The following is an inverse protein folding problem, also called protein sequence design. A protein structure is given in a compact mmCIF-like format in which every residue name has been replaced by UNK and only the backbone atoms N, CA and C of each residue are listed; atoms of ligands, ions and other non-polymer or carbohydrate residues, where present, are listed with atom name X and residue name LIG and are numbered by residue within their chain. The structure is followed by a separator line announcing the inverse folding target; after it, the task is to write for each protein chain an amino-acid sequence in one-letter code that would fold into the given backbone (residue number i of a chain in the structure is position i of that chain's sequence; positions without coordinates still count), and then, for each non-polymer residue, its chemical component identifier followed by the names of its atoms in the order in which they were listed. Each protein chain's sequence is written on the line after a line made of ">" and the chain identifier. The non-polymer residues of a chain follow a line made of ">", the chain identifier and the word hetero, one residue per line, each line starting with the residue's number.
data_IF_278736132338
#
_entry.id   IF_278736132338
#
_cell.length_a   1.000
_cell.length_b   1.000
_cell.length_c   1.000
_cell.angle_alpha   90.00
_cell.angle_beta   90.00
_cell.angle_gamma   90.00
#
_symmetry.space_group_name_H-M   'P 1'
#
loop_
_entity.id
_entity.type
_entity.pdbx_description
1 polymer ?
#
# COMPACT_ATOMS: atom_id res chain seq x y z
N UNK A 1 20.55 10.39 -26.36
CA UNK A 1 19.92 12.52 -26.41
C UNK A 1 18.53 12.27 -27.09
N UNK A 2 17.38 12.68 -25.61
CA UNK A 2 17.70 13.41 -24.71
C UNK A 2 16.71 12.26 -23.58
N UNK A 3 16.72 12.51 -22.37
CA UNK A 3 16.26 11.76 -21.22
C UNK A 3 15.17 13.03 -21.17
N UNK A 4 14.05 12.35 -20.24
CA UNK A 4 13.07 12.80 -19.53
C UNK A 4 12.86 11.97 -18.68
N UNK A 5 13.27 12.84 -17.74
CA UNK A 5 13.52 12.75 -16.14
C UNK A 5 12.19 13.65 -16.05
N UNK A 6 11.20 12.96 -15.47
CA UNK A 6 9.72 14.02 -14.95
C UNK A 6 10.23 14.07 -13.19
N UNK A 7 10.54 15.27 -13.04
CA UNK A 7 10.76 15.41 -11.54
C UNK A 7 10.20 15.20 -10.90
N UNK A 8 9.94 14.75 -9.76
CA UNK A 8 8.98 14.57 -8.39
C UNK A 8 9.01 16.81 -8.29
N UNK A 9 7.38 16.87 -8.29
CA UNK A 9 7.03 18.20 -7.88
C UNK A 9 6.94 18.19 -6.43
N UNK A 10 7.47 18.47 -5.39
CA UNK A 10 7.74 18.67 -3.93
C UNK A 10 7.11 20.13 -3.83
N UNK A 11 5.75 19.27 -2.90
CA UNK A 11 5.16 20.58 -2.23
C UNK A 11 5.02 19.90 -0.67
N UNK A 12 6.20 20.73 -0.04
CA UNK A 12 6.66 20.41 1.34
C UNK A 12 5.56 21.28 2.47
N UNK A 13 5.02 21.66 2.25
CA UNK A 13 4.12 22.87 2.86
C UNK A 13 2.42 23.06 3.07
N UNK A 14 2.08 22.28 1.95
CA UNK A 14 0.13 22.88 1.77
C UNK A 14 -0.54 21.64 3.30
N UNK A 15 -0.12 22.11 3.94
CA UNK A 15 -1.64 22.01 5.14
C UNK A 15 -2.59 23.24 4.57
N UNK A 16 -3.63 22.81 4.20
CA UNK A 16 -4.59 23.72 3.66
C UNK A 16 -4.83 24.81 4.80
N UNK A 17 -4.82 25.81 5.23
CA UNK A 17 -5.18 26.83 5.74
C UNK A 17 -6.25 27.40 5.59
N UNK A 18 -7.07 26.61 6.22
CA UNK A 18 -8.38 27.42 6.12
C UNK A 18 -8.49 27.98 7.35
N UNK A 19 -9.26 29.71 7.18
CA UNK A 19 -9.43 30.59 8.06
C UNK A 19 -9.96 29.82 9.28
N UNK A 20 -9.35 30.24 10.82
CA UNK A 20 -9.32 29.91 12.16
C UNK A 20 -8.76 28.41 12.69
N UNK A 21 -8.03 27.93 11.76
CA UNK A 21 -7.46 26.88 11.71
C UNK A 21 -7.23 25.51 12.83
N UNK A 22 -8.07 24.65 13.13
CA UNK A 22 -7.97 23.71 13.75
C UNK A 22 -7.00 22.56 12.39
N UNK A 23 -5.73 22.86 12.91
CA UNK A 23 -5.25 21.40 12.45
C UNK A 23 -5.68 20.10 12.57
N UNK A 24 -6.33 20.01 11.49
CA UNK A 24 -6.84 18.11 11.34
C UNK A 24 -6.15 17.48 11.52
N UNK A 25 -6.12 16.25 12.24
CA UNK A 25 -5.01 15.21 12.13
C UNK A 25 -5.09 14.42 11.17
N UNK A 26 -4.06 14.32 10.37
CA UNK A 26 -4.75 13.41 9.56
C UNK A 26 -4.90 11.95 9.82
N UNK A 27 -6.15 11.83 8.97
CA UNK A 27 -7.14 10.51 9.50
C UNK A 27 -5.78 8.87 8.47
N UNK A 28 -5.04 9.08 8.24
CA UNK A 28 -4.22 8.25 7.55
C UNK A 28 -3.23 7.99 8.27
N UNK A 29 -3.60 5.97 8.90
CA UNK A 29 -2.74 5.63 9.58
C UNK A 29 -2.82 4.27 8.78
N UNK A 30 -1.55 3.21 9.76
CA UNK A 30 -1.46 1.87 9.40
C UNK A 30 -1.36 0.97 10.88
N UNK A 31 -1.85 0.47 11.49
CA UNK A 31 -1.64 -0.02 12.73
C UNK A 31 -1.77 -1.53 12.61
N UNK A 32 -0.42 -2.39 13.53
CA UNK A 32 -0.88 -4.16 13.89
C UNK A 32 -0.09 -4.41 15.03
N UNK A 33 -0.34 -5.54 15.58
CA UNK A 33 0.76 -6.05 16.88
C UNK A 33 1.71 -6.92 16.23
N UNK A 34 2.86 -6.29 16.09
CA UNK A 34 4.32 -7.02 15.57
C UNK A 34 4.50 -7.35 16.77
N UNK A 35 4.99 -8.60 16.89
CA UNK A 35 5.82 -9.27 18.02
C UNK A 35 5.19 -8.95 19.32
N UNK A 36 3.64 -9.42 19.05
CA UNK A 36 3.15 -8.68 20.35
C UNK A 36 2.94 -7.96 21.13
N UNK A 37 3.36 -6.55 19.99
CA UNK A 37 3.64 -5.53 20.69
C UNK A 37 2.53 -4.34 19.37
N UNK A 38 1.84 -3.95 19.86
CA UNK A 38 1.10 -2.81 18.86
C UNK A 38 2.22 -1.61 18.49
N UNK A 39 2.09 -1.67 17.26
CA UNK A 39 2.64 -0.37 16.06
C UNK A 39 1.93 0.36 15.31
N UNK A 40 2.01 1.75 15.56
CA UNK A 40 0.84 2.54 15.01
C UNK A 40 2.44 3.44 13.59
N UNK A 41 1.60 3.60 12.62
CA UNK A 41 2.30 4.11 11.53
C UNK A 41 1.35 5.68 11.20
N UNK A 42 1.16 6.48 11.50
CA UNK A 42 0.76 7.39 11.46
C UNK A 42 1.02 8.90 10.25
N UNK A 43 -0.13 9.18 9.42
CA UNK A 43 0.87 10.47 8.37
C UNK A 43 1.09 11.52 9.24
N UNK A 44 2.05 12.47 8.93
CA UNK A 44 2.34 13.53 9.78
C UNK A 44 2.99 13.61 10.94
N UNK A 45 3.06 12.33 12.24
CA UNK A 45 3.23 11.78 13.26
C UNK A 45 5.05 11.12 13.24
N UNK A 46 5.52 11.26 14.45
CA UNK A 46 7.21 10.38 14.16
C UNK A 46 7.49 10.43 13.04
N UNK A 47 7.47 11.32 12.02
CA UNK A 47 8.35 11.17 10.58
C UNK A 47 7.24 10.61 9.58
N UNK A 48 6.15 9.91 9.92
CA UNK A 48 5.78 9.15 8.67
C UNK A 48 4.55 9.68 8.22
N UNK A 49 5.24 9.29 6.90
CA UNK A 49 3.99 9.55 5.79
C UNK A 49 3.60 8.94 5.23
N UNK A 50 2.34 8.92 4.74
CA UNK A 50 1.32 8.38 3.82
C UNK A 50 1.71 8.04 2.56
N UNK A 51 2.83 7.64 1.89
CA UNK A 51 3.05 7.77 0.20
C UNK A 51 2.19 6.68 -0.20
N UNK A 52 2.02 6.76 -1.80
CA UNK A 52 1.14 6.32 -2.75
C UNK A 52 2.38 6.07 -3.91
N UNK A 53 1.85 5.29 -5.01
CA UNK A 53 2.19 5.16 -6.17
C UNK A 53 1.73 4.27 -6.91
N UNK A 54 1.86 4.10 -8.51
CA UNK A 54 1.30 2.97 -9.39
C UNK A 54 2.51 2.47 -9.79
N UNK A 55 2.65 1.24 -10.29
CA UNK A 55 3.74 0.84 -11.47
C UNK A 55 3.14 -0.55 -12.19
N UNK A 56 2.99 -0.16 -13.39
CA UNK A 56 2.50 -0.62 -14.27
C UNK A 56 3.78 -1.31 -15.11
N UNK A 57 3.53 -2.94 -15.48
CA UNK A 57 4.95 -3.75 -16.24
C UNK A 57 3.89 -5.00 -17.38
N UNK A 58 4.69 -4.87 -18.19
CA UNK A 58 4.21 -5.72 -19.44
C UNK A 58 4.75 -7.10 -19.03
N UNK A 59 4.11 -8.45 -18.36
CA UNK A 59 4.75 -9.66 -18.02
C UNK A 59 5.01 -10.39 -18.99
N UNK A 60 4.63 -9.90 -20.50
CA UNK A 60 4.70 -11.28 -21.58
C UNK A 60 4.94 -10.31 -22.84
N UNK A 61 5.77 -10.53 -23.99
CA UNK A 61 5.26 -9.70 -25.60
C UNK A 61 3.80 -10.47 -25.57
N UNK A 62 3.11 -10.71 -24.83
CA UNK A 62 2.23 -11.23 -25.78
C UNK A 62 0.53 -9.92 -25.20
N UNK A 63 1.12 -9.33 -24.32
CA UNK A 63 0.26 -8.10 -24.07
C UNK A 63 -0.57 -8.45 -22.77
N UNK A 64 0.15 -9.43 -21.57
CA UNK A 64 -0.22 -9.08 -20.36
C UNK A 64 0.15 -8.54 -19.58
N UNK A 65 -0.77 -7.50 -18.82
CA UNK A 65 -0.20 -6.57 -18.02
C UNK A 65 -0.59 -6.69 -16.33
N UNK A 66 0.60 -6.54 -15.70
CA UNK A 66 0.47 -6.31 -14.20
C UNK A 66 0.49 -4.79 -13.51
N UNK A 67 -0.73 -4.34 -13.13
CA UNK A 67 -0.95 -3.37 -12.32
C UNK A 67 -0.66 -3.55 -10.53
N UNK A 68 0.48 -2.73 -10.35
CA UNK A 68 0.86 -2.30 -9.00
C UNK A 68 0.24 -1.10 -8.86
N UNK A 69 -0.70 -1.26 -7.23
CA UNK A 69 -1.30 -0.40 -7.07
C UNK A 69 -0.76 -0.01 -5.25
N UNK A 70 1.01 0.96 -4.88
CA UNK A 70 0.95 0.94 -3.61
C UNK A 70 0.48 1.88 -2.50
N UNK A 71 0.43 1.40 -1.48
CA UNK A 71 0.10 2.63 -0.15
C UNK A 71 1.64 2.38 0.62
N UNK A 72 2.15 3.37 1.19
CA UNK A 72 3.22 2.74 2.10
C UNK A 72 2.71 3.77 3.36
N UNK A 73 3.32 3.93 4.20
CA UNK A 73 3.27 4.36 5.82
C UNK A 73 5.01 4.58 5.68
N UNK A 74 5.93 5.72 5.32
CA UNK A 74 7.46 5.83 5.04
C UNK A 74 7.76 6.43 6.15
N UNK A 75 8.65 6.07 7.11
CA UNK A 75 9.27 6.72 8.19
C UNK A 75 10.60 5.78 8.61
N UNK A 76 10.95 5.82 10.20
CA UNK A 76 12.13 5.06 10.96
C UNK A 76 11.65 3.28 10.31
N UNK A 77 10.79 2.97 10.39
CA UNK A 77 10.23 1.42 10.03
C UNK A 77 9.83 2.37 8.59
N UNK A 78 9.03 0.86 7.95
CA UNK A 78 7.67 1.09 6.70
C UNK A 78 7.07 -0.13 6.90
N UNK A 79 5.88 0.52 6.56
CA UNK A 79 4.63 -0.63 6.31
C UNK A 79 4.21 -0.31 4.74
N UNK A 80 4.17 -1.14 3.89
CA UNK A 80 3.23 -1.33 2.67
C UNK A 80 2.28 -2.22 2.03
N UNK A 81 1.46 -1.33 1.77
CA UNK A 81 0.72 -2.72 1.34
C UNK A 81 0.36 -2.81 -1.03
N UNK A 82 0.24 -3.34 -1.32
CA UNK A 82 0.23 -3.46 -2.95
C UNK A 82 -0.78 -3.80 -3.14
N UNK A 83 -1.74 -3.58 -3.74
CA UNK A 83 -2.85 -4.39 -4.70
C UNK A 83 -2.86 -4.45 -5.97
N UNK A 84 -2.61 -5.28 -6.27
CA UNK A 84 -2.01 -5.92 -7.77
C UNK A 84 -3.29 -6.98 -8.14
N UNK A 85 -3.40 -6.72 -9.86
CA UNK A 85 -4.41 -7.47 -10.61
C UNK A 85 -3.54 -7.37 -12.07
N UNK A 86 -4.23 -8.62 -12.88
CA UNK A 86 -3.14 -9.07 -14.11
C UNK A 86 -4.42 -8.69 -15.20
N UNK A 87 -4.12 -7.85 -16.11
CA UNK A 87 -5.07 -7.77 -17.34
C UNK A 87 -4.35 -8.29 -18.15
N UNK A 88 -5.22 -8.04 -19.58
CA UNK A 88 -4.71 -8.75 -21.01
C UNK A 88 -4.80 -7.81 -21.57
N UNK A 89 -4.61 -6.61 -21.45
CA UNK A 89 -3.97 -5.47 -21.47
C UNK A 89 -3.72 -4.03 -20.90
N UNK A 90 -3.02 -3.04 -20.95
CA UNK A 90 -2.77 -1.63 -20.35
C UNK A 90 -4.10 -1.63 -19.83
N UNK A 91 -4.25 -1.62 -18.62
CA UNK A 91 -5.57 -0.77 -18.13
C UNK A 91 -5.83 0.38 -18.20
N UNK A 92 -6.82 0.59 -18.07
CA UNK A 92 -7.62 2.01 -17.61
C UNK A 92 -7.51 2.47 -16.43
N UNK A 93 -8.07 3.83 -16.50
CA UNK A 93 -8.21 4.28 -15.00
C UNK A 93 -9.46 3.94 -14.34
N UNK A 94 -10.77 3.60 -15.19
CA UNK A 94 -11.50 2.68 -14.52
C UNK A 94 -11.80 1.13 -14.13
N UNK A 95 -10.14 0.62 -14.59
CA UNK A 95 -9.71 -0.93 -14.60
C UNK A 95 -9.30 -0.56 -12.89
N UNK A 96 -8.04 0.18 -13.20
CA UNK A 96 -7.50 0.43 -11.45
C UNK A 96 -8.38 0.85 -10.51
N UNK A 97 -9.36 1.59 -10.56
CA UNK A 97 -10.32 1.97 -9.76
C UNK A 97 -10.99 0.68 -9.45
N UNK A 98 -11.11 -0.04 -10.46
CA UNK A 98 -12.23 -1.55 -10.04
C UNK A 98 -10.99 -2.19 -9.75
N UNK A 99 -9.95 -2.53 -9.02
CA UNK A 99 -8.77 -3.11 -8.61
C UNK A 99 -9.11 -3.18 -6.63
N UNK A 100 -10.19 -2.10 -6.12
CA UNK A 100 -10.18 -1.10 -5.41
C UNK A 100 -11.71 -1.48 -4.90
N UNK A 101 -12.30 -2.97 -4.32
CA UNK A 101 -13.43 -3.88 -3.98
C UNK A 101 -13.91 -4.37 -2.49
N UNK A 102 -14.71 -3.72 -1.87
CA UNK A 102 -15.40 -4.38 -0.86
C UNK A 102 -14.78 -5.65 -0.46
N UNK A 103 -14.61 -6.02 0.25
CA UNK A 103 -14.34 -7.52 0.40
C UNK A 103 -13.26 -8.07 0.63
N UNK A 104 -12.75 -9.73 0.74
CA UNK A 104 -11.68 -10.65 0.96
C UNK A 104 -10.74 -10.32 -0.46
N UNK A 105 -9.52 -10.33 0.04
CA UNK A 105 -8.18 -10.33 -1.37
C UNK A 105 -7.85 -11.75 -0.63
N UNK A 106 -7.04 -12.36 -1.63
CA UNK A 106 -6.26 -13.16 -1.69
C UNK A 106 -4.72 -13.09 -1.58
N UNK A 107 -4.06 -13.11 -1.07
CA UNK A 107 -2.32 -12.69 -1.21
C UNK A 107 -1.80 -12.92 -2.64
N UNK A 108 -1.32 -11.95 -3.04
CA UNK A 108 -0.46 -12.32 -3.84
C UNK A 108 0.67 -12.43 -4.07
N UNK A 109 1.95 -12.19 -4.81
CA UNK A 109 3.21 -12.11 -5.06
C UNK A 109 3.88 -11.02 -6.60
N UNK A 110 4.17 -9.59 -6.30
CA UNK A 110 4.79 -8.73 -6.94
C UNK A 110 5.73 -9.12 -7.83
N UNK A 111 6.83 -10.39 -7.49
CA UNK A 111 7.47 -10.98 -8.02
C UNK A 111 7.50 -12.25 -8.77
N UNK A 112 6.13 -12.32 -8.59
CA UNK A 112 5.89 -13.90 -9.44
C UNK A 112 4.91 -13.04 -10.49
N UNK A 113 4.53 -12.00 -9.99
CA UNK A 113 3.87 -11.61 -10.80
C UNK A 113 2.01 -11.96 -10.85
N UNK A 114 1.33 -12.02 -9.75
CA UNK A 114 0.22 -13.21 -9.44
C UNK A 114 -0.57 -11.72 -8.65
N UNK A 115 -1.55 -11.74 -9.24
CA UNK A 115 -3.15 -10.91 -8.79
C UNK A 115 -3.01 -10.91 -7.05
N UNK A 116 -3.35 -9.93 -6.33
CA UNK A 116 -3.83 -10.18 -4.98
C UNK A 116 -3.20 -8.62 -4.51
N UNK A 117 -3.28 -9.10 -3.05
CA UNK A 117 -2.24 -8.27 -1.82
C UNK A 117 -1.16 -8.88 -1.46
N UNK A 118 -0.16 -7.82 -1.07
CA UNK A 118 0.97 -8.38 -1.06
C UNK A 118 1.38 -7.16 0.49
N UNK A 119 2.01 -7.56 1.45
CA UNK A 119 1.94 -6.72 2.90
C UNK A 119 3.27 -6.42 2.71
N UNK A 120 4.12 -5.84 3.22
CA UNK A 120 5.50 -5.91 3.42
C UNK A 120 5.80 -4.44 4.27
N UNK A 121 7.08 -4.93 5.57
CA UNK A 121 7.19 -4.52 6.60
C UNK A 121 8.94 -4.44 6.50
N UNK A 122 9.44 -3.06 6.78
CA UNK A 122 10.87 -2.67 6.92
C UNK A 122 10.74 -2.46 8.29
N UNK A 123 11.36 -3.58 8.98
CA UNK A 123 12.25 -3.01 10.62
C UNK A 123 13.10 -2.27 10.68
N UNK A 124 13.00 -1.83 11.84
CA UNK A 124 14.26 -0.72 12.66
C UNK A 124 15.38 -1.24 12.21
N UNK A 125 15.72 -2.57 12.04
CA UNK A 125 17.25 -3.59 11.71
C UNK A 125 17.65 -2.88 10.07
N UNK A 126 15.97 -2.94 9.24
CA UNK A 126 16.08 -2.07 7.60
C UNK A 126 16.21 -3.87 7.19
N UNK A 127 15.51 -5.02 7.52
CA UNK A 127 15.32 -6.43 6.83
C UNK A 127 13.42 -6.18 6.39
N UNK A 128 13.31 -6.28 5.11
CA UNK A 128 12.31 -6.44 4.62
C UNK A 128 11.60 -8.13 4.67
N UNK A 129 10.38 -7.78 5.53
CA UNK A 129 9.32 -8.82 5.57
C UNK A 129 8.57 -8.76 5.20
N UNK A 130 7.83 -10.05 4.13
CA UNK A 130 6.95 -10.21 3.11
C UNK A 130 5.83 -11.20 3.27
N UNK A 131 4.45 -11.01 2.98
CA UNK A 131 4.29 -12.22 2.63
C UNK A 131 4.18 -12.97 1.04
N UNK A 132 5.12 -12.69 0.26
CA UNK A 132 5.37 -12.80 -0.67
C UNK A 132 6.73 -13.65 -0.80
N UNK A 133 7.65 -13.25 0.40
CA UNK A 133 8.95 -13.73 0.69
C UNK A 133 8.99 -15.65 1.13
N UNK A 134 9.93 -15.74 1.31
CA UNK A 134 10.27 -17.15 1.87
C UNK A 134 8.98 -18.23 1.28
N UNK A 135 8.48 -18.81 2.30
CA UNK A 135 7.74 -19.85 1.94
C UNK A 135 6.06 -19.23 0.96
N UNK A 136 5.94 -18.23 1.12
CA UNK A 136 4.48 -17.52 1.00
C UNK A 136 3.54 -18.02 1.64
N UNK A 137 3.53 -19.00 2.43
CA UNK A 137 2.43 -19.68 2.85
C UNK A 137 1.53 -18.86 4.00
N UNK A 138 0.59 -18.34 3.26
CA UNK A 138 -0.33 -17.43 4.33
C UNK A 138 -1.42 -18.56 4.82
N UNK A 139 -1.74 -19.62 5.21
CA UNK A 139 -2.95 -20.27 5.90
C UNK A 139 -2.94 -19.27 7.05
N UNK A 140 -4.18 -19.56 7.44
CA UNK A 140 -4.80 -18.98 8.74
C UNK A 140 -4.68 -17.15 8.58
N UNK A 141 -3.99 -16.64 7.28
CA UNK A 141 -4.19 -15.25 6.63
C UNK A 141 -5.69 -14.84 6.44
N UNK A 142 -5.33 -13.51 6.37
CA UNK A 142 -6.88 -12.91 5.96
C UNK A 142 -5.91 -11.46 5.75
N UNK A 143 -7.02 -11.01 4.45
CA UNK A 143 -6.94 -9.55 4.02
C UNK A 143 -8.32 -8.85 3.16
N UNK A 144 -9.11 -8.34 4.28
CA UNK A 144 -10.16 -7.54 4.02
C UNK A 144 -10.59 -5.74 3.74
N UNK A 145 -10.95 -5.53 2.67
CA UNK A 145 -11.18 -4.06 2.27
C UNK A 145 -12.64 -3.81 2.78
N UNK A 146 -12.72 -3.14 3.80
CA UNK A 146 -13.82 -3.00 4.98
C UNK A 146 -14.24 -1.58 4.07
N UNK A 147 -14.06 -0.61 3.83
CA UNK A 147 -14.58 0.45 3.30
C UNK A 147 -13.65 0.81 2.11
N UNK A 148 -14.01 1.76 0.87
CA UNK A 148 -13.56 2.03 -0.34
C UNK A 148 -14.28 3.58 -0.57
N UNK A 149 -14.11 4.65 -0.62
CA UNK A 149 -15.02 5.94 -1.00
C UNK A 149 -13.85 7.46 -1.27
N UNK A 150 -14.60 8.31 -1.77
CA UNK A 150 -14.22 9.48 -2.35
C UNK A 150 -12.86 10.13 -1.05
N UNK A 151 -11.85 10.37 -1.60
CA UNK A 151 -11.06 11.59 -0.80
C UNK A 151 -11.88 12.85 -0.77
N UNK A 152 -12.40 13.37 0.35
CA UNK A 152 -12.16 14.33 0.22
C UNK A 152 -11.79 15.38 1.32
N UNK A 153 -10.50 14.31 2.00
CA UNK A 153 -9.50 15.38 3.09
C UNK A 153 -8.56 16.15 2.30
N UNK A 154 -7.92 15.63 0.87
CA UNK A 154 -7.17 16.06 -0.30
C UNK A 154 -7.29 16.33 -1.00
N UNK A 155 -6.34 16.48 -1.91
CA UNK A 155 -6.27 16.72 -3.17
C UNK A 155 -5.52 15.30 -4.47
N UNK A 156 -4.47 14.57 -2.94
CA UNK A 156 -3.63 14.06 -3.87
C UNK A 156 -3.71 12.60 -4.49
N UNK A 157 -5.09 11.58 -4.21
CA UNK A 157 -5.77 10.93 -4.77
C UNK A 157 -7.01 11.07 -4.54
N UNK A 158 -7.81 10.06 -5.26
CA UNK A 158 -9.25 10.43 -5.65
C UNK A 158 -10.17 8.87 -4.69
N UNK A 159 -9.42 8.78 -4.07
CA UNK A 159 -10.31 7.69 -3.05
C UNK A 159 -9.25 7.10 -1.85
N UNK A 160 -9.91 7.01 -0.30
CA UNK A 160 -9.23 6.34 0.56
C UNK A 160 -9.77 4.55 0.87
N UNK A 161 -8.96 3.97 1.17
CA UNK A 161 -9.60 2.62 1.43
C UNK A 161 -9.24 2.39 2.61
N UNK A 162 -10.32 1.63 3.41
CA UNK A 162 -9.99 1.09 5.22
C UNK A 162 -9.95 -0.41 4.48
N UNK A 163 -8.90 -1.18 5.37
CA UNK A 163 -8.84 -2.51 5.35
C UNK A 163 -8.28 -2.83 6.47
N UNK A 164 -8.28 -4.27 6.72
CA UNK A 164 -8.47 -5.54 8.01
C UNK A 164 -7.52 -6.33 7.55
N UNK A 165 -6.13 -6.80 8.40
CA UNK A 165 -5.64 -7.90 7.92
C UNK A 165 -5.02 -8.32 9.15
N UNK A 166 -4.67 -10.17 8.80
CA UNK A 166 -3.78 -10.61 9.78
C UNK A 166 -3.02 -12.06 8.86
N UNK A 167 -1.46 -11.50 9.10
CA UNK A 167 -0.98 -12.31 8.20
C UNK A 167 0.64 -12.81 8.71
N UNK A 168 1.11 -13.46 7.81
CA UNK A 168 2.70 -13.97 8.05
C UNK A 168 3.20 -13.43 7.18
N UNK A 169 4.53 -12.35 7.54
CA UNK A 169 5.71 -11.98 6.82
C UNK A 169 6.88 -12.86 6.87
N UNK A 170 7.67 -12.65 5.98
CA UNK A 170 8.81 -13.95 5.85
C UNK A 170 9.81 -12.64 5.28
N UNK A 171 11.25 -13.06 6.05
CA UNK A 171 12.48 -12.55 5.44
C UNK A 171 12.74 -13.34 4.25
N UNK A 172 13.84 -13.14 3.28
CA UNK A 172 14.66 -13.99 2.59
C UNK A 172 15.21 -15.53 3.41
N UNK A 173 15.42 -15.48 4.59
CA UNK A 173 16.01 -16.48 5.19
C UNK A 173 15.34 -17.08 5.42
N UNK A 174 14.20 -16.67 5.03
CA UNK A 174 12.86 -17.66 5.51
C UNK A 174 12.12 -17.72 7.08
N UNK A 175 12.65 -16.66 8.14
CA UNK A 175 12.58 -16.32 9.10
C UNK A 175 11.07 -15.61 9.37
N UNK A 176 10.18 -15.97 10.05
CA UNK A 176 8.64 -15.71 10.30
C UNK A 176 8.39 -14.68 11.41
N UNK A 177 7.72 -13.57 11.06
CA UNK A 177 7.25 -12.26 11.41
C UNK A 177 5.32 -12.52 11.68
N UNK A 178 4.63 -12.54 12.58
CA UNK A 178 3.33 -12.42 12.42
C UNK A 178 2.55 -11.07 13.00
N UNK A 179 1.78 -10.69 11.70
CA UNK A 179 1.20 -9.23 11.95
C UNK A 179 -0.76 -9.43 12.25
N UNK A 180 -0.76 -9.04 13.54
CA UNK A 180 -2.00 -9.61 13.85
C UNK A 180 -2.75 -8.50 13.99
N UNK A 181 -4.25 -8.30 14.14
CA UNK A 181 -4.97 -7.06 14.20
C UNK A 181 -5.00 -5.78 13.18
N UNK A 182 -4.44 -6.65 11.84
CA UNK A 182 -3.76 -5.52 11.75
C UNK A 182 -4.95 -4.26 10.92
N UNK A 183 -4.94 -2.76 10.41
CA UNK A 183 -5.94 -1.68 9.98
C UNK A 183 -4.77 -0.89 9.36
N UNK A 184 -5.42 -0.61 7.95
CA UNK A 184 -4.78 0.26 7.17
C UNK A 184 -6.40 1.43 6.89
N UNK A 185 -5.86 2.87 6.87
CA UNK A 185 -6.87 3.88 6.20
C UNK A 185 -5.69 4.71 5.14
N UNK A 186 -5.86 4.69 3.93
CA UNK A 186 -4.85 5.25 2.80
C UNK A 186 -5.66 5.72 1.84
N UNK A 187 -4.77 6.41 1.13
CA UNK A 187 -4.82 7.32 0.12
C UNK A 187 -4.36 6.49 -1.01
N UNK A 188 -5.61 5.67 -2.13
CA UNK A 188 -5.75 5.05 -2.94
C UNK A 188 -5.94 5.51 -4.19
N UNK A 189 -5.51 4.31 -5.62
CA UNK A 189 -6.18 4.97 -6.56
C UNK A 189 -5.29 5.65 -7.26
N UNK A 190 -4.07 5.37 -7.61
CA UNK A 190 -3.20 6.33 -9.09
C UNK A 190 -3.62 5.79 -10.72
N UNK A 191 -3.89 6.75 -10.73
CA UNK A 191 -4.15 6.83 -12.45
C UNK A 191 -3.15 7.44 -13.31
N UNK A 192 -3.11 6.76 -14.16
CA UNK A 192 -2.18 7.59 -15.65
C UNK A 192 -2.86 8.54 -16.22
#
# INVERSE_FOLDING_TARGET
>A
MSSCDKDNYWDENNVGIGNGGVIMASPFYAEASIDGKKREFKDGQDGYRNTFGSKGVSLDGFGTFLEKQKVAFDGSQNITVYFMERFLDEPSNEDIKNMFRKGKYNFGNSNAGSSGVEIEYKDASGTVWSTSNGSGMQAGSSFEVINHYSNHFDTYTPYITEAVFSCKLYDDNGNVMELNNGRVVARTVVTH
#
